data_IF_561760485593
#
_entry.id   IF_561760485593
#
_cell.length_a   1.000
_cell.length_b   1.000
_cell.length_c   1.000
_cell.angle_alpha   90.00
_cell.angle_beta   90.00
_cell.angle_gamma   90.00
#
_symmetry.space_group_name_H-M   'P 1'
#
loop_
_entity.id
_entity.type
_entity.pdbx_description
1 polymer ?
#
# COMPACT_ATOMS: atom_id res chain seq x y z
N UNK A 1 -25.05 -1.49 16.94
CA UNK A 1 -23.58 -1.06 15.83
C UNK A 1 -22.79 -2.03 15.53
N UNK A 2 -22.06 -1.98 14.52
CA UNK A 2 -20.87 -2.98 13.66
C UNK A 2 -19.56 -2.31 14.09
N UNK A 3 -18.91 -3.31 14.34
CA UNK A 3 -17.45 -2.73 14.65
C UNK A 3 -16.57 -3.03 12.93
N UNK A 4 -15.45 -1.57 13.61
CA UNK A 4 -14.76 -1.43 11.78
C UNK A 4 -14.61 -2.98 11.63
N UNK A 5 -14.25 -3.71 12.77
CA UNK A 5 -13.15 -5.02 12.04
C UNK A 5 -14.08 -5.87 11.28
N UNK A 6 -15.46 -5.68 11.87
CA UNK A 6 -16.72 -6.33 10.70
C UNK A 6 -17.15 -6.13 9.52
N UNK A 7 -16.55 -4.76 9.56
CA UNK A 7 -17.02 -3.77 8.06
C UNK A 7 -15.48 -3.96 7.17
N UNK A 8 -14.23 -3.95 7.92
CA UNK A 8 -13.21 -4.01 7.22
C UNK A 8 -12.02 -5.41 7.30
N UNK A 9 -11.64 -5.38 6.14
CA UNK A 9 -10.40 -6.32 5.81
C UNK A 9 -9.01 -5.72 5.68
N UNK A 10 -7.90 -6.11 6.85
CA UNK A 10 -6.96 -5.67 6.27
C UNK A 10 -6.03 -6.62 5.47
N UNK A 11 -5.19 -6.43 4.25
CA UNK A 11 -4.49 -7.37 3.43
C UNK A 11 -3.25 -7.01 3.88
N UNK A 12 -2.35 -7.45 3.96
CA UNK A 12 -1.10 -7.38 4.24
C UNK A 12 -0.18 -7.49 2.79
N UNK A 13 0.35 -6.04 2.56
CA UNK A 13 1.54 -5.91 1.17
C UNK A 13 2.53 -6.06 1.37
N UNK A 14 3.56 -5.06 2.13
CA UNK A 14 4.73 -5.47 2.49
C UNK A 14 5.12 -5.21 4.26
N UNK A 15 5.58 -6.56 4.61
CA UNK A 15 5.88 -6.69 5.53
C UNK A 15 6.71 -6.11 6.39
N UNK A 16 6.38 -5.36 7.76
CA UNK A 16 6.84 -4.59 8.56
C UNK A 16 8.62 -4.86 8.96
N UNK A 17 9.73 -4.65 8.20
CA UNK A 17 11.12 -5.11 8.38
C UNK A 17 11.50 -3.88 8.45
N UNK A 18 13.10 -3.62 8.50
CA UNK A 18 13.89 -2.58 8.32
C UNK A 18 14.52 -2.23 6.49
N UNK A 19 14.34 -1.25 6.32
CA UNK A 19 14.35 -1.31 4.31
C UNK A 19 15.39 -0.47 4.28
N UNK A 20 16.57 -0.91 3.51
CA UNK A 20 17.75 -0.59 2.88
C UNK A 20 17.22 -0.55 1.22
N UNK A 21 16.33 -0.86 1.12
CA UNK A 21 16.88 -1.23 -0.41
C UNK A 21 14.43 -0.85 -1.15
N UNK A 22 14.81 -0.86 -2.17
CA UNK A 22 13.59 -0.80 -2.77
C UNK A 22 12.71 -1.89 -2.23
N UNK A 23 11.69 -2.38 -1.80
CA UNK A 23 10.77 -3.20 -1.58
C UNK A 23 9.83 -3.42 -2.58
N UNK A 24 9.03 -4.54 -3.25
CA UNK A 24 7.68 -4.32 -3.60
C UNK A 24 7.01 -5.46 -3.04
N UNK A 25 5.90 -5.14 -2.45
CA UNK A 25 4.85 -5.65 -1.62
C UNK A 25 4.29 -7.12 -2.31
N UNK A 26 3.86 -7.78 -1.66
CA UNK A 26 2.81 -9.03 -1.98
C UNK A 26 1.00 -8.51 -3.04
N UNK A 27 0.80 -9.12 -4.08
CA UNK A 27 -0.11 -8.72 -4.52
C UNK A 27 -1.42 -9.06 -3.81
N UNK A 28 -2.32 -7.63 -3.65
CA UNK A 28 -3.67 -7.93 -2.77
C UNK A 28 -4.34 -8.06 -3.63
N UNK A 29 -5.42 -9.24 -3.55
CA UNK A 29 -6.40 -9.13 -4.52
C UNK A 29 -8.01 -8.24 -4.03
N UNK A 30 -8.27 -7.46 -4.87
CA UNK A 30 -9.51 -6.78 -4.72
C UNK A 30 -11.37 -7.01 -4.82
N UNK A 31 -11.18 -8.11 -5.78
CA UNK A 31 -12.68 -9.02 -6.43
C UNK A 31 -13.77 -8.62 -5.66
N UNK A 32 -13.32 -9.00 -3.99
CA UNK A 32 -14.50 -9.19 -3.41
C UNK A 32 -14.76 -7.86 -2.01
N UNK A 33 -14.09 -6.52 -2.65
CA UNK A 33 -14.34 -5.62 -1.98
C UNK A 33 -14.59 -4.40 -3.24
N UNK A 34 -15.37 -3.59 -3.06
CA UNK A 34 -15.39 -1.82 -3.67
C UNK A 34 -14.77 -0.97 -3.36
N UNK A 35 -14.18 -1.15 -1.71
CA UNK A 35 -13.50 0.23 -1.25
C UNK A 35 -12.35 -0.35 -1.27
N UNK A 36 -11.18 0.57 -0.97
CA UNK A 36 -9.89 -0.09 -0.61
C UNK A 36 -8.94 0.82 -0.50
N UNK A 37 -7.95 1.00 0.41
CA UNK A 37 -7.12 2.16 0.59
C UNK A 37 -5.81 1.63 0.82
N UNK A 38 -5.04 2.08 0.37
CA UNK A 38 -3.95 1.57 0.75
C UNK A 38 -3.24 2.54 1.80
N UNK A 39 -2.37 1.85 2.49
CA UNK A 39 -1.95 2.34 4.03
C UNK A 39 -0.31 2.12 4.29
N UNK A 40 0.51 3.26 4.05
CA UNK A 40 2.15 3.25 4.74
C UNK A 40 2.41 3.34 5.84
N UNK A 41 2.98 2.40 6.46
CA UNK A 41 3.10 2.80 8.31
C UNK A 41 4.71 2.73 8.27
N UNK A 42 5.59 3.86 8.28
CA UNK A 42 6.52 4.37 8.34
C UNK A 42 7.00 4.07 10.06
N UNK A 43 8.04 3.42 10.67
CA UNK A 43 8.96 3.99 11.64
C UNK A 43 9.84 4.98 11.85
N UNK A 44 11.11 4.47 12.32
CA UNK A 44 11.72 5.98 12.68
C UNK A 44 12.67 5.56 11.78
N UNK A 45 12.91 6.85 10.77
CA UNK A 45 13.81 6.96 9.41
C UNK A 45 15.18 7.21 9.91
N UNK A 46 16.57 7.04 9.62
CA UNK A 46 17.45 6.90 9.78
C UNK A 46 18.33 7.85 8.91
N UNK A 47 17.93 7.41 7.62
CA UNK A 47 18.86 7.46 6.17
C UNK A 47 18.05 7.17 5.15
N UNK A 48 18.33 7.05 3.94
CA UNK A 48 18.09 7.50 2.73
C UNK A 48 16.55 7.89 2.49
N UNK A 49 15.91 8.18 0.98
CA UNK A 49 14.42 8.34 1.18
C UNK A 49 13.86 7.36 0.13
N UNK A 50 12.62 7.10 0.94
CA UNK A 50 11.53 6.12 0.61
C UNK A 50 10.01 6.34 0.25
N UNK A 51 10.23 6.27 -0.71
CA UNK A 51 8.69 6.95 -1.71
C UNK A 51 7.80 5.97 -2.24
N UNK A 52 6.78 5.87 -1.34
CA UNK A 52 5.46 4.82 -1.06
C UNK A 52 5.37 4.96 -2.65
N UNK A 53 4.49 4.30 -3.21
CA UNK A 53 3.83 3.80 -4.34
C UNK A 53 2.65 3.08 -4.51
N UNK A 54 1.78 3.14 -5.46
CA UNK A 54 0.57 2.05 -5.89
C UNK A 54 0.90 1.82 -7.26
N UNK A 55 0.77 0.75 -7.44
CA UNK A 55 0.68 -0.37 -8.28
C UNK A 55 -0.50 -1.63 -8.82
N UNK A 56 -0.73 -1.54 -10.16
CA UNK A 56 -2.21 -2.06 -10.30
C UNK A 56 -1.77 -3.19 -11.69
N UNK A 57 -2.48 -4.21 -11.62
CA UNK A 57 -2.86 -5.02 -12.34
C UNK A 57 -3.99 -5.43 -12.68
N UNK A 58 -4.29 -6.56 -14.01
CA UNK A 58 -5.74 -7.22 -14.61
C UNK A 58 -5.33 -8.17 -13.83
N UNK A 59 -3.76 -8.89 -13.73
CA UNK A 59 -3.65 -9.99 -13.84
C UNK A 59 -2.36 -10.29 -12.30
N UNK A 60 -2.80 -11.40 -11.48
CA UNK A 60 -1.98 -11.75 -9.86
C UNK A 60 -0.50 -11.49 -10.46
N UNK A 61 -0.03 -11.76 -10.66
CA UNK A 61 1.53 -12.15 -11.12
C UNK A 61 2.62 -11.35 -11.82
N UNK A 62 2.08 -10.40 -13.01
CA UNK A 62 2.50 -9.50 -13.88
C UNK A 62 1.64 -8.46 -14.53
N UNK A 63 2.64 -7.34 -14.85
CA UNK A 63 1.43 -6.33 -15.59
C UNK A 63 1.65 -5.25 -14.68
N UNK A 64 2.10 -4.92 -13.65
CA UNK A 64 1.97 -4.35 -12.02
C UNK A 64 2.42 -2.77 -12.98
N UNK A 65 1.59 -2.05 -13.15
CA UNK A 65 2.16 -0.43 -13.71
C UNK A 65 1.49 0.40 -12.42
N UNK A 66 2.26 1.86 -12.39
CA UNK A 66 1.99 2.88 -11.41
C UNK A 66 0.79 3.25 -11.72
N UNK A 67 -0.45 3.70 -10.78
CA UNK A 67 -1.37 4.07 -10.77
C UNK A 67 -1.55 5.50 -10.76
N UNK A 68 -2.61 5.78 -11.88
CA UNK A 68 -2.85 7.14 -12.23
C UNK A 68 -3.27 8.36 -10.94
N UNK A 69 -2.41 9.47 -11.21
CA UNK A 69 -3.16 10.30 -10.16
C UNK A 69 -4.37 10.47 -10.08
N UNK A 70 -5.40 10.29 -11.03
CA UNK A 70 -6.68 10.18 -11.02
C UNK A 70 -7.57 9.08 -10.65
N UNK A 71 -7.09 8.07 -10.66
CA UNK A 71 -7.34 6.89 -9.84
C UNK A 71 -6.84 6.69 -8.14
N UNK A 72 -6.24 7.37 -7.59
CA UNK A 72 -6.04 7.31 -6.23
C UNK A 72 -6.84 8.95 -5.77
N UNK A 73 -7.40 8.52 -4.74
CA UNK A 73 -8.13 9.68 -3.62
C UNK A 73 -7.08 9.63 -2.56
N UNK A 74 -6.40 10.71 -2.79
CA UNK A 74 -5.73 11.69 -2.22
C UNK A 74 -4.05 11.58 -2.80
N UNK A 75 -2.95 11.91 -2.53
CA UNK A 75 -1.46 12.16 -2.47
C UNK A 75 -0.77 11.28 -1.88
N UNK A 76 0.32 10.45 -2.08
CA UNK A 76 1.37 9.92 -1.39
C UNK A 76 2.53 11.29 -1.34
N UNK A 77 3.45 11.11 -0.30
CA UNK A 77 4.99 12.02 -0.58
C UNK A 77 5.91 10.92 0.35
N UNK A 78 7.12 11.51 0.16
CA UNK A 78 8.22 10.82 0.39
C UNK A 78 7.78 10.78 2.07
N UNK A 79 8.15 8.98 2.75
CA UNK A 79 8.07 8.66 3.62
C UNK A 79 8.93 9.28 5.03
N UNK A 80 7.96 9.71 6.18
CA UNK A 80 9.17 10.39 7.42
C UNK A 80 8.94 9.67 8.22
N UNK A 81 9.74 9.75 9.41
CA UNK A 81 9.43 8.87 10.79
C UNK A 81 7.97 9.23 11.52
N UNK A 82 7.37 7.84 11.31
CA UNK A 82 6.56 7.94 12.49
C UNK A 82 4.71 8.84 11.52
N UNK A 83 4.92 9.23 10.28
CA UNK A 83 4.19 9.97 9.73
C UNK A 83 3.25 8.70 8.79
N UNK A 84 2.01 7.92 9.21
CA UNK A 84 1.73 7.01 8.41
C UNK A 84 0.66 8.04 7.21
N UNK A 85 1.06 7.38 6.10
CA UNK A 85 0.12 7.65 4.86
C UNK A 85 -0.70 6.76 4.15
N UNK A 86 -1.90 7.46 3.86
CA UNK A 86 -3.05 6.17 2.79
C UNK A 86 -3.36 6.92 1.83
N UNK A 87 -4.02 6.24 0.77
CA UNK A 87 -4.18 6.68 -0.23
C UNK A 87 -5.48 5.65 -0.62
N UNK A 88 -6.77 6.98 -1.41
CA UNK A 88 -7.81 5.02 -1.76
C UNK A 88 -7.86 4.88 -3.37
N UNK A 89 -8.05 4.06 -3.12
CA UNK A 89 -7.97 3.41 -4.62
C UNK A 89 -9.41 3.33 -5.49
N UNK A 90 -9.58 4.50 -6.63
CA UNK A 90 -10.82 4.40 -7.22
C UNK A 90 -10.33 4.02 -8.32
N UNK A 91 -9.67 3.38 -9.09
CA UNK A 91 -9.27 2.52 -10.45
C UNK A 91 -10.33 1.23 -10.22
N UNK A 92 -9.74 0.99 -11.53
CA UNK A 92 -10.79 -0.33 -12.15
C UNK A 92 -9.93 -1.59 -12.08
N UNK A 93 -9.10 -1.59 -11.67
CA UNK A 93 -8.14 -3.18 -11.65
C UNK A 93 -8.54 -4.27 -10.57
N UNK A 94 -7.98 -5.23 -11.04
CA UNK A 94 -8.43 -6.56 -9.61
C UNK A 94 -6.74 -6.52 -8.77
N UNK A 95 -5.65 -6.26 -8.93
CA UNK A 95 -4.73 -6.46 -8.23
C UNK A 95 -4.14 -5.40 -7.99
N UNK A 96 -3.63 -4.88 -6.68
CA UNK A 96 -2.64 -3.81 -6.47
C UNK A 96 -1.25 -4.66 -5.61
N UNK A 97 -0.28 -3.71 -5.78
CA UNK A 97 0.90 -4.32 -5.01
C UNK A 97 1.72 -2.70 -4.64
N UNK A 98 1.54 -2.47 -3.45
CA UNK A 98 2.10 -1.18 -2.76
C UNK A 98 3.97 -1.62 -3.14
N UNK A 99 4.15 -0.63 -3.00
CA UNK A 99 6.24 -0.32 -3.44
C UNK A 99 6.14 0.97 -2.41
N UNK A 100 7.60 0.43 -2.05
CA UNK A 100 8.30 1.71 -1.28
C UNK A 100 9.82 1.79 -2.05
N UNK A 101 10.01 2.71 -2.71
CA UNK A 101 11.23 2.95 -3.46
C UNK A 101 12.25 3.67 -2.77
N UNK A 102 13.62 3.06 -2.60
CA UNK A 102 14.63 3.63 -1.46
C UNK A 102 15.73 4.10 -2.84
N UNK A 103 16.04 5.55 -2.46
CA UNK A 103 17.40 6.05 -3.40
C UNK A 103 18.20 6.21 -2.18
N UNK A 104 19.59 7.14 -2.72
CA UNK A 104 20.13 7.47 -1.64
C UNK A 104 21.57 6.43 -0.72
N UNK A 105 21.25 5.52 -1.38
CA UNK A 105 22.23 4.11 -0.41
C UNK A 105 22.38 4.30 0.86
N UNK A 106 21.03 4.07 1.72
CA UNK A 106 20.86 3.96 2.94
C UNK A 106 21.68 2.68 3.37
N UNK A 107 22.37 3.39 4.60
CA UNK A 107 23.28 1.79 5.41
C UNK A 107 22.14 1.07 6.52
N UNK A 108 21.09 2.17 7.28
CA UNK A 108 20.29 1.68 8.00
C UNK A 108 19.16 1.59 7.85
N UNK A 109 18.36 2.89 6.80
CA UNK A 109 17.60 2.99 6.27
C UNK A 109 15.90 3.44 7.00
N UNK A 110 14.79 2.98 6.85
CA UNK A 110 13.56 3.18 7.54
C UNK A 110 12.66 1.87 7.42
N UNK A 111 12.70 1.76 8.69
CA UNK A 111 11.21 0.57 9.31
C UNK A 111 9.73 0.90 8.97
N UNK A 112 9.73 0.33 7.93
CA UNK A 112 8.36 0.12 7.47
C UNK A 112 7.65 -1.21 7.16
N UNK A 113 6.10 -1.09 6.76
CA UNK A 113 5.57 -1.52 6.48
C UNK A 113 4.13 -1.19 5.58
N UNK A 114 3.18 -1.94 4.89
CA UNK A 114 2.23 -1.08 4.62
C UNK A 114 1.34 -2.34 3.91
N UNK A 115 0.10 -1.79 4.26
CA UNK A 115 -1.49 -2.54 3.81
C UNK A 115 -2.23 -1.88 3.25
N UNK A 116 -3.26 -2.84 2.55
CA UNK A 116 -4.68 -2.36 2.09
C UNK A 116 -5.95 -2.52 3.38
N UNK A 117 -6.29 -1.72 3.72
CA UNK A 117 -8.00 -1.53 4.02
C UNK A 117 -8.81 -1.98 3.03
N UNK A 118 -9.76 -2.96 3.18
CA UNK A 118 -10.37 -3.28 2.55
C UNK A 118 -12.10 -3.56 2.78
N UNK A 119 -12.33 -2.34 2.59
CA UNK A 119 -14.12 -2.41 3.20
C UNK A 119 -15.43 -2.54 1.88
N UNK A 120 -16.23 -2.39 2.06
CA UNK A 120 -17.65 -2.57 1.72
C UNK A 120 -17.82 -3.82 0.39
N UNK A 121 -17.78 -5.36 1.31
CA UNK A 121 -17.48 -6.54 0.64
C UNK A 121 -18.97 -6.43 -0.35
N UNK A 122 -18.50 -7.20 -1.53
CA UNK A 122 -19.04 -7.25 -3.09
C UNK A 122 -20.00 -8.66 -2.65
N UNK A 123 -19.38 -9.61 -1.88
CA UNK A 123 -20.11 -10.91 -1.13
C UNK A 123 -20.89 -10.59 -0.55
N UNK A 124 -22.56 -11.01 -1.07
CA UNK A 124 -23.68 -11.36 0.02
C UNK A 124 -23.71 -12.73 0.82
N UNK A 125 -23.86 -12.58 2.49
CA UNK A 125 -23.67 -13.59 3.11
C UNK A 125 -24.87 -14.55 2.75
#
# INVERSE_FOLDING_TARGET
>A
MKSLRALLTTALSILTLQRTATVTGATVDMANFASNKAVFVPGVLTDGVHTPSVTESDAAASGFTAVAAADLDGALAVLASNVPQSVGYIGSKRYLRLVITTTGGPATGLNAGAHVEQGNSRKIP
#
